data_IF_762958684338
#
_entry.id   IF_762958684338
#
_cell.length_a   1.000
_cell.length_b   1.000
_cell.length_c   1.000
_cell.angle_alpha   90.00
_cell.angle_beta   90.00
_cell.angle_gamma   90.00
#
_symmetry.space_group_name_H-M   'P 1'
#
loop_
_entity.id
_entity.type
_entity.pdbx_description
1 polymer ?
#
# COMPACT_ATOMS: atom_id res chain seq x y z
N UNK A 1 20.23 28.22 -24.11
CA UNK A 1 18.70 27.91 -24.34
C UNK A 1 17.81 28.02 -23.16
N UNK A 2 16.77 29.21 -23.01
CA UNK A 2 16.36 29.00 -22.14
C UNK A 2 14.90 28.45 -21.91
N UNK A 3 14.30 27.82 -21.08
CA UNK A 3 13.49 27.24 -20.66
C UNK A 3 12.05 28.06 -21.14
N UNK A 4 11.95 28.95 -21.43
CA UNK A 4 10.70 29.57 -22.34
C UNK A 4 10.94 29.14 -23.49
N UNK A 5 12.10 28.80 -24.02
CA UNK A 5 12.10 28.81 -25.39
C UNK A 5 11.55 27.19 -26.13
N UNK A 6 12.06 26.11 -24.62
CA UNK A 6 11.59 24.99 -25.21
C UNK A 6 9.97 24.76 -25.40
N UNK A 7 9.09 25.66 -25.09
CA UNK A 7 7.98 24.89 -24.58
C UNK A 7 7.06 25.85 -25.89
N UNK A 8 7.79 26.69 -26.88
CA UNK A 8 7.38 27.57 -27.95
C UNK A 8 7.49 26.65 -29.27
N UNK A 9 8.02 25.27 -29.30
CA UNK A 9 8.53 24.75 -30.27
C UNK A 9 7.76 23.31 -30.33
N UNK A 10 6.52 23.22 -29.46
CA UNK A 10 6.24 21.98 -29.86
C UNK A 10 4.43 22.18 -29.80
N UNK A 11 4.10 23.62 -30.40
CA UNK A 11 3.32 23.76 -30.79
C UNK A 11 3.10 24.49 -32.25
N UNK A 12 3.37 23.39 -32.77
CA UNK A 12 3.06 23.80 -34.54
C UNK A 12 2.97 22.56 -36.03
N UNK A 13 2.47 21.55 -35.38
CA UNK A 13 1.91 20.71 -36.63
C UNK A 13 0.18 20.26 -36.40
N UNK A 14 -0.12 20.72 -36.91
CA UNK A 14 -2.02 20.68 -36.96
C UNK A 14 -1.92 20.51 -38.40
N UNK A 15 -2.58 19.65 -39.01
CA UNK A 15 -2.86 18.77 -40.15
C UNK A 15 -3.79 19.63 -41.15
N UNK A 16 -3.83 18.91 -42.65
CA UNK A 16 -4.60 19.39 -43.76
C UNK A 16 -5.59 18.13 -43.45
N UNK A 17 -6.94 18.22 -43.33
CA UNK A 17 -7.59 17.25 -44.14
C UNK A 17 -7.94 17.04 -45.59
N UNK A 18 -8.39 16.11 -46.06
CA UNK A 18 -8.73 16.08 -47.35
C UNK A 18 -10.40 15.93 -47.38
N UNK A 19 -10.85 16.53 -48.86
CA UNK A 19 -12.45 16.53 -48.87
C UNK A 19 -13.03 15.28 -48.43
N UNK A 20 -14.70 14.86 -48.32
CA UNK A 20 -14.73 14.06 -48.15
C UNK A 20 -15.72 13.78 -49.42
N UNK A 21 -15.68 12.16 -49.97
CA UNK A 21 -16.34 11.49 -50.92
C UNK A 21 -17.45 11.08 -50.26
N UNK A 22 -18.77 11.87 -50.73
CA UNK A 22 -20.36 11.01 -50.24
C UNK A 22 -20.61 9.88 -51.00
N UNK A 23 -20.31 8.87 -50.20
CA UNK A 23 -21.08 7.05 -50.20
C UNK A 23 -22.25 7.40 -49.88
N UNK A 24 -22.72 6.41 -51.32
CA UNK A 24 -24.46 6.64 -50.66
C UNK A 24 -24.79 4.88 -49.76
N UNK A 25 -25.46 5.17 -48.40
CA UNK A 25 -25.44 3.80 -47.82
C UNK A 25 -25.84 2.71 -48.23
N UNK A 26 -24.95 1.43 -48.27
CA UNK A 26 -25.58 -0.24 -48.77
C UNK A 26 -25.77 -0.34 -47.38
N UNK A 27 -27.33 -0.99 -47.33
CA UNK A 27 -27.84 -1.82 -46.07
C UNK A 27 -27.22 -2.87 -45.74
N UNK A 28 -26.44 -3.02 -44.86
CA UNK A 28 -25.14 -3.83 -44.10
C UNK A 28 -26.41 -5.31 -43.50
N UNK A 29 -26.72 -6.50 -43.51
CA UNK A 29 -27.49 -7.75 -42.82
C UNK A 29 -26.98 -7.33 -40.99
N UNK A 30 -28.19 -7.71 -40.42
CA UNK A 30 -28.23 -7.82 -38.99
C UNK A 30 -27.25 -8.30 -38.71
N UNK A 31 -26.13 -8.21 -37.30
CA UNK A 31 -25.35 -9.23 -36.88
C UNK A 31 -25.73 -9.96 -36.40
N UNK A 32 -25.14 -11.07 -36.56
CA UNK A 32 -25.55 -12.50 -35.37
C UNK A 32 -25.11 -12.03 -34.10
N UNK A 33 -26.02 -12.68 -33.54
CA UNK A 33 -26.02 -12.68 -31.45
C UNK A 33 -24.64 -13.50 -30.91
N UNK A 34 -24.01 -12.36 -30.76
CA UNK A 34 -22.40 -12.26 -29.96
C UNK A 34 -22.82 -13.39 -29.04
N UNK A 35 -22.14 -14.84 -29.16
CA UNK A 35 -21.88 -15.24 -28.15
C UNK A 35 -20.72 -14.94 -27.61
N UNK A 36 -21.63 -14.29 -26.12
CA UNK A 36 -20.65 -14.24 -24.95
C UNK A 36 -19.60 -15.38 -24.61
N UNK A 37 -18.21 -14.89 -25.11
CA UNK A 37 -16.94 -15.15 -24.52
C UNK A 37 -16.96 -14.71 -23.09
N UNK A 38 -16.28 -16.14 -22.40
CA UNK A 38 -16.00 -15.85 -21.19
C UNK A 38 -14.52 -14.88 -21.32
N UNK A 39 -14.45 -13.69 -20.46
CA UNK A 39 -13.13 -13.17 -20.92
C UNK A 39 -12.27 -14.12 -20.48
N UNK A 40 -11.03 -14.40 -20.95
CA UNK A 40 -10.15 -15.12 -20.88
C UNK A 40 -9.36 -14.38 -20.04
N UNK A 41 -9.38 -15.24 -18.50
CA UNK A 41 -8.65 -14.77 -17.24
C UNK A 41 -6.50 -14.60 -18.18
N UNK A 42 -6.75 -12.75 -17.93
CA UNK A 42 -5.27 -12.59 -18.21
C UNK A 42 -3.94 -13.26 -17.49
N UNK A 43 -3.08 -13.35 -17.89
CA UNK A 43 -1.42 -14.41 -17.54
C UNK A 43 -1.31 -13.74 -16.19
N UNK A 44 -1.32 -14.24 -15.07
CA UNK A 44 -1.10 -13.86 -13.54
C UNK A 44 0.56 -12.73 -14.09
N UNK A 45 0.75 -11.96 -13.28
CA UNK A 45 1.82 -11.36 -13.12
C UNK A 45 2.79 -12.05 -12.45
N UNK A 46 4.23 -12.15 -12.48
CA UNK A 46 5.33 -12.55 -12.37
C UNK A 46 5.81 -12.54 -10.37
N UNK A 47 5.32 -11.07 -10.45
CA UNK A 47 6.10 -10.46 -9.28
C UNK A 47 4.03 -10.46 -8.73
N UNK A 48 3.74 -10.36 -6.83
CA UNK A 48 2.85 -10.58 -6.39
C UNK A 48 2.79 -9.06 -6.20
N UNK A 49 1.59 -8.54 -6.91
CA UNK A 49 1.49 -6.90 -7.25
C UNK A 49 -0.04 -6.89 -5.78
N UNK A 50 0.06 -6.27 -5.12
CA UNK A 50 -1.13 -5.87 -4.30
C UNK A 50 -1.89 -4.50 -4.83
N UNK A 51 -3.00 -4.47 -5.52
CA UNK A 51 -3.64 -3.09 -5.76
C UNK A 51 -4.64 -2.85 -4.36
N UNK A 52 -4.91 -1.42 -3.97
CA UNK A 52 -5.60 -0.92 -3.16
C UNK A 52 -7.21 -1.17 -3.76
N UNK A 53 -8.03 -1.18 -2.61
CA UNK A 53 -9.68 -0.90 -2.61
C UNK A 53 -9.41 0.45 -3.45
N UNK A 54 -10.71 0.74 -4.36
CA UNK A 54 -10.69 2.03 -5.03
C UNK A 54 -10.04 2.22 -6.62
N UNK A 55 -8.91 1.66 -6.40
CA UNK A 55 -8.09 1.36 -7.61
C UNK A 55 -8.48 1.14 -9.02
N UNK A 56 -9.53 0.51 -8.85
CA UNK A 56 -10.28 0.01 -10.25
C UNK A 56 -11.90 -0.18 -10.13
N UNK A 57 -12.48 0.81 -8.91
CA UNK A 57 -13.89 1.41 -8.81
C UNK A 57 -14.53 2.00 -10.55
N UNK A 58 -13.67 2.67 -11.45
CA UNK A 58 -13.85 3.03 -12.78
C UNK A 58 -14.86 1.71 -13.54
N UNK A 59 -14.18 0.58 -13.35
CA UNK A 59 -14.02 -0.63 -13.86
C UNK A 59 -14.89 -1.55 -13.42
N UNK A 60 -14.74 -1.80 -12.56
CA UNK A 60 -15.37 -2.66 -11.37
C UNK A 60 -16.42 -2.24 -10.71
N UNK A 61 -16.82 -1.10 -10.46
CA UNK A 61 -17.72 -0.48 -9.31
C UNK A 61 -17.44 -0.07 -8.02
N UNK A 62 -18.45 0.13 -7.49
CA UNK A 62 -17.85 0.67 -5.60
C UNK A 62 -18.15 -0.57 -4.63
N UNK A 63 -18.29 -1.87 -5.24
CA UNK A 63 -18.07 -2.80 -4.18
C UNK A 63 -16.78 -3.72 -4.74
N UNK A 64 -16.33 -3.60 -3.21
CA UNK A 64 -14.94 -4.11 -3.07
C UNK A 64 -14.82 -5.46 -3.47
N UNK A 65 -15.61 -5.85 -3.29
CA UNK A 65 -15.45 -8.25 -3.70
C UNK A 65 -15.60 -7.54 -5.37
N UNK A 66 -16.16 -6.96 -6.13
CA UNK A 66 -16.05 -7.28 -7.58
C UNK A 66 -14.82 -6.38 -7.93
N UNK A 67 -14.27 -5.61 -7.18
CA UNK A 67 -13.30 -4.97 -7.84
C UNK A 67 -11.96 -5.72 -7.40
N UNK A 68 -12.01 -6.78 -6.42
CA UNK A 68 -11.44 -8.32 -6.38
C UNK A 68 -11.67 -9.10 -7.43
N UNK A 69 -12.35 -9.39 -7.56
CA UNK A 69 -12.87 -10.23 -9.18
C UNK A 69 -12.24 -9.93 -10.24
N UNK A 70 -12.38 -8.58 -10.22
CA UNK A 70 -11.54 -7.92 -11.68
C UNK A 70 -10.10 -8.01 -11.77
N UNK A 71 -9.53 -7.20 -10.42
CA UNK A 71 -7.98 -7.60 -10.03
C UNK A 71 -7.59 -8.98 -10.42
N UNK A 72 -8.21 -10.01 -9.95
CA UNK A 72 -7.85 -11.16 -10.20
C UNK A 72 -7.97 -11.62 -11.85
N UNK A 73 -9.22 -11.17 -12.67
CA UNK A 73 -8.90 -11.65 -14.03
C UNK A 73 -7.89 -10.38 -14.72
N UNK A 74 -7.51 -9.46 -14.52
CA UNK A 74 -6.21 -8.92 -14.83
C UNK A 74 -4.74 -9.03 -14.90
N UNK A 75 -5.19 -10.10 -13.45
CA UNK A 75 -3.72 -11.32 -13.65
C UNK A 75 -3.37 -10.68 -12.14
N UNK A 76 -4.12 -9.71 -11.28
CA UNK A 76 -3.05 -9.90 -9.82
C UNK A 76 -3.40 -11.06 -9.04
N UNK A 77 -2.26 -11.35 -8.20
CA UNK A 77 -2.72 -12.41 -7.23
C UNK A 77 -2.47 -12.14 -5.78
N UNK A 78 -2.83 -11.02 -5.48
CA UNK A 78 -2.87 -10.07 -3.97
C UNK A 78 -3.36 -8.67 -3.92
N UNK A 79 -3.97 -8.00 -2.87
CA UNK A 79 -4.47 -6.63 -2.72
C UNK A 79 -4.11 -6.35 -1.91
N UNK A 80 -4.15 -5.06 -0.92
CA UNK A 80 -4.08 -4.09 0.00
C UNK A 80 -5.47 -3.44 0.23
N UNK A 81 -5.72 -3.13 1.70
CA UNK A 81 -6.58 -2.38 2.07
C UNK A 81 -6.02 -2.02 3.76
N UNK A 82 -5.98 -0.80 3.70
CA UNK A 82 -5.50 0.14 4.44
C UNK A 82 -6.89 0.05 5.66
N UNK A 83 -7.86 0.21 4.97
CA UNK A 83 -9.15 0.64 5.97
C UNK A 83 -9.98 -1.30 6.90
N UNK A 84 -9.38 -1.90 6.68
CA UNK A 84 -9.68 -3.36 6.66
C UNK A 84 -10.28 -3.68 8.27
N UNK A 85 -9.13 -2.89 9.22
CA UNK A 85 -9.66 -3.07 10.82
C UNK A 85 -11.26 -1.96 10.36
N UNK A 86 -11.43 -1.14 9.87
CA UNK A 86 -12.72 -0.55 9.81
C UNK A 86 -13.95 -0.86 9.34
N UNK A 87 -14.01 -2.07 8.64
CA UNK A 87 -14.56 -2.89 8.01
C UNK A 87 -15.61 -3.85 8.99
N UNK A 88 -16.66 -4.33 8.66
CA UNK A 88 -17.41 -4.84 9.62
C UNK A 88 -17.07 -6.49 9.02
N UNK A 89 -16.86 -7.26 10.90
CA UNK A 89 -16.26 -8.32 10.63
C UNK A 89 -17.14 -9.61 9.69
N UNK A 90 -18.47 -9.16 9.06
CA UNK A 90 -18.94 -10.19 8.04
C UNK A 90 -18.57 -9.65 6.62
N UNK A 91 -17.72 -8.61 6.83
CA UNK A 91 -17.13 -7.90 5.32
C UNK A 91 -15.92 -8.83 5.35
N UNK A 92 -14.95 -8.72 6.56
CA UNK A 92 -13.38 -9.10 6.24
C UNK A 92 -13.64 -10.63 6.38
N UNK A 93 -14.40 -11.35 6.27
CA UNK A 93 -14.35 -13.09 6.32
C UNK A 93 -14.71 -13.06 5.05
N UNK A 94 -15.90 -12.53 4.46
CA UNK A 94 -16.28 -12.37 2.97
C UNK A 94 -14.80 -11.48 2.25
N UNK A 95 -14.31 -10.86 1.83
CA UNK A 95 -12.98 -10.47 1.51
C UNK A 95 -12.08 -11.86 1.53
N UNK A 96 -11.61 -12.70 3.27
CA UNK A 96 -10.47 -13.25 3.31
C UNK A 96 -11.19 -14.52 2.48
N UNK A 97 -12.66 -15.03 2.49
CA UNK A 97 -13.20 -16.20 1.91
C UNK A 97 -12.93 -16.19 0.25
N UNK A 98 -13.21 -14.74 -0.29
CA UNK A 98 -13.13 -14.49 -1.78
C UNK A 98 -11.59 -14.79 -2.25
N UNK A 99 -10.55 -14.03 -1.40
CA UNK A 99 -9.09 -13.94 -1.82
C UNK A 99 -8.34 -15.61 -1.64
N UNK A 100 -9.24 -16.59 -0.73
CA UNK A 100 -9.02 -17.80 -0.81
C UNK A 100 -9.40 -18.73 -1.88
N UNK A 101 -10.52 -18.56 -2.00
CA UNK A 101 -11.04 -19.30 -3.47
C UNK A 101 -11.14 -18.63 -4.47
N UNK A 102 -10.64 -17.55 -4.99
CA UNK A 102 -9.61 -17.37 -6.31
C UNK A 102 -7.82 -17.38 -6.45
N UNK A 103 -7.25 -17.97 -4.86
CA UNK A 103 -5.89 -18.35 -5.04
C UNK A 103 -5.19 -16.48 -4.56
N UNK A 104 -5.57 -15.71 -4.21
CA UNK A 104 -5.47 -14.47 -3.99
C UNK A 104 -4.27 -14.34 -2.58
N UNK A 105 -3.82 -13.33 -2.20
CA UNK A 105 -3.18 -13.67 -0.97
C UNK A 105 -3.98 -12.06 -0.42
N UNK A 106 -4.12 -11.35 0.89
CA UNK A 106 -3.86 -10.40 1.35
C UNK A 106 -2.35 -9.97 2.12
N UNK A 107 -2.14 -8.73 1.21
CA UNK A 107 -0.96 -7.93 1.24
C UNK A 107 -1.10 -7.30 2.46
N UNK A 108 -1.05 -5.74 3.20
CA UNK A 108 -0.97 -5.58 4.50
C UNK A 108 -2.45 -4.78 4.53
N UNK A 109 -2.65 -4.55 5.85
CA UNK A 109 -3.86 -3.87 6.43
C UNK A 109 -3.24 -2.77 7.41
N UNK A 110 -3.70 -1.83 8.23
CA UNK A 110 -3.20 -1.13 9.07
C UNK A 110 -3.65 -0.92 9.86
N UNK A 111 -2.69 -1.13 11.46
CA UNK A 111 -3.10 -1.39 12.64
C UNK A 111 -3.35 0.38 13.14
N UNK A 112 -4.45 0.81 12.85
CA UNK A 112 -5.24 1.70 13.61
C UNK A 112 -6.37 2.12 14.64
N UNK A 113 -6.35 2.83 15.60
CA UNK A 113 -7.94 2.69 16.59
C UNK A 113 -7.97 4.32 16.59
N UNK A 114 -7.80 5.36 16.07
CA UNK A 114 -8.31 6.50 16.07
C UNK A 114 -8.20 7.27 14.53
N UNK A 115 -7.83 8.43 14.19
CA UNK A 115 -7.61 9.12 12.92
C UNK A 115 -6.48 8.70 12.39
N UNK A 116 -6.47 7.53 11.47
CA UNK A 116 -5.61 7.50 10.78
C UNK A 116 -4.59 8.43 9.89
N UNK A 117 -2.96 8.54 9.73
CA UNK A 117 -2.25 7.08 10.41
C UNK A 117 -1.26 7.79 11.46
N UNK A 118 -1.90 8.93 12.04
CA UNK A 118 -0.79 9.89 13.20
C UNK A 118 -1.24 9.69 14.48
N UNK A 119 -2.37 8.65 14.76
CA UNK A 119 -2.90 8.62 16.33
C UNK A 119 -2.20 7.76 17.40
N UNK A 120 -1.87 6.61 16.62
CA UNK A 120 -1.19 5.83 17.45
C UNK A 120 -0.27 6.04 18.66
N UNK A 121 0.40 7.03 18.75
CA UNK A 121 1.17 7.62 19.99
C UNK A 121 1.94 7.16 20.65
N UNK A 122 3.10 6.08 19.97
CA UNK A 122 3.74 5.14 20.70
C UNK A 122 4.50 5.91 21.25
N UNK A 123 5.47 7.04 20.66
CA UNK A 123 6.22 7.78 20.97
C UNK A 123 6.32 8.45 22.36
N UNK A 124 5.10 8.35 22.99
CA UNK A 124 4.56 9.18 24.13
C UNK A 124 4.92 8.35 25.42
N UNK A 125 5.36 7.32 25.59
CA UNK A 125 5.06 6.01 26.51
C UNK A 125 4.70 6.03 27.66
N UNK A 126 3.13 6.76 26.99
CA UNK A 126 2.02 6.70 28.05
C UNK A 126 1.35 5.64 28.52
N UNK A 127 0.94 5.15 29.85
CA UNK A 127 0.50 3.61 29.69
C UNK A 127 -0.81 3.70 29.36
N UNK A 128 -1.77 4.72 29.24
CA UNK A 128 -2.68 4.73 28.77
C UNK A 128 -3.18 4.54 27.24
N UNK A 129 -2.05 4.96 26.13
CA UNK A 129 -1.45 5.03 24.87
C UNK A 129 -1.30 3.21 24.81
N UNK A 130 -0.08 2.60 25.59
CA UNK A 130 0.07 1.07 25.57
C UNK A 130 -0.70 0.19 26.22
N UNK A 131 -2.04 0.65 26.89
CA UNK A 131 -3.09 0.13 26.96
C UNK A 131 -3.51 -0.13 25.73
N UNK A 132 -4.44 0.87 25.27
CA UNK A 132 -5.07 1.05 23.94
C UNK A 132 -4.00 0.14 22.95
N UNK A 133 -3.28 0.61 23.18
CA UNK A 133 -2.09 -0.29 21.89
C UNK A 133 -2.23 -1.48 21.68
N UNK A 134 -2.22 -2.57 23.00
CA UNK A 134 -1.98 -3.55 23.43
C UNK A 134 -4.05 -4.29 22.93
N UNK A 135 -4.53 -3.32 23.18
CA UNK A 135 -6.39 -3.97 22.76
C UNK A 135 -6.22 -3.83 21.22
N UNK A 136 -5.89 -2.88 20.60
CA UNK A 136 -6.19 -2.75 18.98
C UNK A 136 -5.17 -3.93 18.42
N UNK A 137 -3.77 -4.41 18.99
CA UNK A 137 -3.46 -5.27 18.44
C UNK A 137 -4.05 -6.45 18.53
N UNK A 138 -4.78 -7.08 19.79
CA UNK A 138 -5.31 -7.92 19.71
C UNK A 138 -6.44 -8.25 18.74
N UNK A 139 -7.12 -6.78 18.02
CA UNK A 139 -8.38 -7.03 17.80
C UNK A 139 -7.58 -6.80 16.41
N UNK A 140 -6.82 -6.21 15.98
CA UNK A 140 -5.80 -6.67 14.65
C UNK A 140 -5.00 -8.40 13.99
N UNK A 141 -5.35 -9.19 15.10
CA UNK A 141 -4.79 -10.59 15.29
C UNK A 141 -6.45 -11.13 15.30
N UNK A 142 -7.51 -10.85 15.06
CA UNK A 142 -8.90 -11.30 14.89
C UNK A 142 -9.17 -10.72 13.60
N UNK A 143 -8.74 -9.69 13.01
CA UNK A 143 -9.03 -8.79 11.71
C UNK A 143 -7.97 -10.08 10.74
N UNK A 144 -6.96 -9.66 11.36
CA UNK A 144 -5.88 -11.15 10.25
C UNK A 144 -6.53 -12.01 10.20
N UNK A 145 -6.74 -12.95 11.12
CA UNK A 145 -7.40 -14.37 10.94
C UNK A 145 -8.89 -14.42 10.07
N UNK A 146 -9.78 -13.19 9.53
CA UNK A 146 -10.77 -13.43 8.87
C UNK A 146 -10.59 -12.77 7.78
N UNK A 147 -9.18 -12.13 7.33
CA UNK A 147 -9.24 -12.02 6.09
C UNK A 147 -7.63 -12.67 5.68
N UNK A 148 -7.09 -13.21 6.45
CA UNK A 148 -5.97 -14.57 6.25
C UNK A 148 -4.77 -13.58 5.89
N UNK A 149 -4.72 -12.24 6.35
CA UNK A 149 -3.49 -11.50 6.92
C UNK A 149 -2.33 -12.09 7.60
N UNK A 150 -1.04 -11.70 6.83
CA UNK A 150 -0.05 -11.86 7.36
C UNK A 150 0.53 -11.19 7.91
N UNK A 151 0.61 -9.50 7.15
CA UNK A 151 1.31 -8.44 7.66
C UNK A 151 0.08 -7.05 7.72
N UNK A 152 1.19 -6.38 8.60
CA UNK A 152 -0.10 -5.36 9.61
C UNK A 152 1.00 -4.17 9.29
N UNK A 153 0.82 -2.82 8.66
CA UNK A 153 0.98 -1.60 8.56
C UNK A 153 0.88 -1.06 9.81
N UNK A 154 2.46 -0.87 10.39
CA UNK A 154 2.29 0.37 11.55
C UNK A 154 3.19 1.36 11.19
N UNK A 155 2.15 2.33 11.68
CA UNK A 155 3.16 3.68 11.67
C UNK A 155 2.92 4.61 13.44
N UNK A 156 4.13 4.68 14.15
CA UNK A 156 4.23 4.90 15.32
C UNK A 156 3.54 5.91 15.81
N UNK A 157 3.44 6.89 14.85
CA UNK A 157 2.73 8.50 15.37
C UNK A 157 3.49 9.56 14.95
N UNK A 158 3.50 10.53 16.19
CA UNK A 158 3.92 11.86 15.62
C UNK A 158 4.97 12.20 16.47
N UNK A 159 6.19 12.93 16.07
CA UNK A 159 7.48 13.40 17.12
C UNK A 159 6.48 14.44 18.02
N UNK A 160 7.25 14.09 19.00
CA UNK A 160 6.52 14.80 20.11
C UNK A 160 8.21 16.32 20.75
N UNK A 161 8.01 17.43 20.51
CA UNK A 161 9.38 17.97 20.94
C UNK A 161 9.85 17.98 22.38
N UNK A 162 9.02 18.17 23.26
CA UNK A 162 8.67 17.66 24.73
C UNK A 162 9.83 16.78 24.99
N UNK A 163 9.79 15.94 24.35
CA UNK A 163 10.55 14.28 24.83
C UNK A 163 11.62 13.98 23.91
N UNK A 164 12.36 13.94 23.92
CA UNK A 164 13.91 14.00 23.53
C UNK A 164 13.79 12.42 22.37
N UNK A 165 14.62 12.14 21.30
CA UNK A 165 13.94 11.58 20.34
C UNK A 165 14.61 10.08 20.89
N UNK A 166 15.63 10.20 21.88
CA UNK A 166 16.11 8.96 22.38
C UNK A 166 14.71 8.12 23.14
N UNK A 167 14.50 8.93 23.89
CA UNK A 167 13.14 8.20 24.78
C UNK A 167 11.90 7.86 23.77
N UNK A 168 11.68 8.87 23.20
CA UNK A 168 10.82 8.47 21.87
C UNK A 168 11.15 7.11 21.59
N UNK A 169 12.23 7.09 21.25
CA UNK A 169 12.70 5.56 20.24
C UNK A 169 12.37 4.56 21.16
N UNK A 170 13.20 4.49 22.64
CA UNK A 170 12.75 3.49 23.84
C UNK A 170 11.25 3.38 23.82
N UNK A 171 10.28 3.89 23.79
CA UNK A 171 9.09 4.01 23.81
C UNK A 171 8.64 3.46 22.81
N UNK A 172 8.68 3.71 21.75
CA UNK A 172 8.16 2.90 20.64
C UNK A 172 8.29 1.57 20.27
N UNK A 173 10.23 1.23 20.70
CA UNK A 173 10.65 -0.35 20.89
C UNK A 173 10.04 -1.19 22.22
N UNK A 174 9.34 -0.47 23.11
CA UNK A 174 8.72 -1.14 24.19
C UNK A 174 7.48 -1.72 23.48
N UNK A 175 6.82 -0.67 23.12
CA UNK A 175 5.89 -0.50 22.74
C UNK A 175 5.18 -2.22 21.46
N UNK A 176 6.41 -1.54 20.21
CA UNK A 176 6.25 -2.81 19.44
C UNK A 176 6.94 -4.28 20.10
N UNK A 177 8.10 -4.37 20.59
CA UNK A 177 8.35 -5.45 21.48
C UNK A 177 7.36 -6.72 22.24
N UNK A 178 6.37 -5.92 22.81
CA UNK A 178 4.90 -6.17 23.58
C UNK A 178 3.98 -6.55 22.49
N UNK A 179 3.31 -5.82 21.28
CA UNK A 179 3.20 -6.29 20.53
C UNK A 179 3.80 -7.48 19.28
N UNK A 180 4.93 -7.67 19.16
CA UNK A 180 5.55 -8.66 18.62
C UNK A 180 5.51 -10.13 19.24
N UNK A 181 5.23 -9.95 20.78
CA UNK A 181 5.20 -11.09 21.51
C UNK A 181 3.93 -11.68 21.14
N UNK A 182 3.07 -11.01 21.13
CA UNK A 182 1.68 -10.76 21.29
C UNK A 182 1.53 -11.98 18.93
N UNK A 183 2.00 -11.37 18.49
CA UNK A 183 1.61 -11.41 16.54
C UNK A 183 2.97 -12.90 16.51
N UNK A 184 4.38 -12.69 16.65
CA UNK A 184 4.86 -14.01 16.60
C UNK A 184 4.04 -15.32 16.38
N UNK A 185 3.20 -15.64 17.81
CA UNK A 185 3.15 -17.01 17.42
C UNK A 185 1.82 -17.33 16.90
N UNK A 186 1.42 -16.29 16.49
CA UNK A 186 0.09 -15.98 15.54
C UNK A 186 0.51 -16.13 13.67
N UNK A 187 2.27 -16.66 13.83
CA UNK A 187 2.72 -16.60 12.84
C UNK A 187 2.21 -14.95 11.41
N UNK A 188 2.55 -13.91 12.22
CA UNK A 188 2.10 -12.33 12.07
C UNK A 188 2.90 -11.44 12.47
N UNK A 189 3.23 -10.62 11.41
CA UNK A 189 4.48 -9.51 11.33
C UNK A 189 3.43 -8.00 11.20
N UNK A 190 3.89 -7.24 11.94
CA UNK A 190 4.31 -5.98 11.78
C UNK A 190 5.18 -5.70 11.04
N UNK A 191 4.86 -4.58 10.05
CA UNK A 191 5.76 -4.09 9.12
C UNK A 191 5.69 -2.07 9.44
N UNK A 192 6.80 -1.84 9.41
CA UNK A 192 7.07 -0.60 10.08
C UNK A 192 7.08 0.56 8.76
N UNK A 193 6.14 1.69 8.80
CA UNK A 193 6.37 2.04 7.27
C UNK A 193 7.00 3.89 7.87
N UNK A 194 8.05 4.00 7.55
CA UNK A 194 8.12 5.40 7.47
C UNK A 194 7.83 6.59 6.31
N UNK A 195 7.24 7.65 7.02
CA UNK A 195 6.56 8.03 5.55
C UNK A 195 6.79 9.51 4.99
N UNK A 196 6.37 10.04 4.25
CA UNK A 196 7.08 11.63 4.05
C UNK A 196 5.50 12.44 3.79
N UNK A 197 4.29 12.18 4.16
CA UNK A 197 3.03 12.91 4.05
C UNK A 197 3.69 14.08 4.91
N UNK A 198 3.79 14.18 6.16
CA UNK A 198 4.01 15.14 6.96
C UNK A 198 5.24 15.30 7.27
N UNK A 199 5.84 16.49 7.89
CA UNK A 199 6.87 17.10 8.55
C UNK A 199 6.89 16.59 10.24
N UNK A 200 6.29 16.22 10.82
CA UNK A 200 5.73 15.84 11.98
C UNK A 200 5.88 14.91 12.24
N UNK A 201 6.07 13.73 11.52
CA UNK A 201 5.53 12.45 11.90
C UNK A 201 7.21 11.51 12.40
N UNK A 202 7.30 10.49 13.12
CA UNK A 202 8.18 10.39 14.35
C UNK A 202 9.52 9.40 12.94
N UNK A 203 8.86 8.50 12.48
CA UNK A 203 9.64 7.58 11.52
C UNK A 203 9.39 7.93 9.89
N UNK A 204 10.87 8.10 9.81
CA UNK A 204 10.58 9.07 8.61
C UNK A 204 11.92 8.66 7.71
N UNK A 205 12.36 7.32 7.96
CA UNK A 205 13.87 7.39 7.67
C UNK A 205 14.07 5.70 7.56
N UNK A 206 14.95 5.13 6.60
CA UNK A 206 14.97 3.99 6.47
C UNK A 206 16.14 3.02 7.23
N UNK A 207 16.98 4.40 7.77
CA UNK A 207 18.09 3.84 9.27
C UNK A 207 17.57 3.94 10.30
N UNK A 208 16.65 4.96 10.61
CA UNK A 208 16.06 4.69 11.94
C UNK A 208 14.79 3.43 11.93
N UNK A 209 14.15 3.64 10.57
CA UNK A 209 13.84 2.03 10.93
C UNK A 209 13.94 0.80 10.91
N UNK A 210 15.16 0.51 10.28
CA UNK A 210 16.40 -0.51 10.59
C UNK A 210 16.78 -0.53 12.33
N UNK A 211 17.35 0.40 12.62
CA UNK A 211 17.42 0.97 14.09
C UNK A 211 16.05 -0.01 15.30
N UNK A 212 15.71 0.33 15.01
CA UNK A 212 14.15 0.06 15.95
C UNK A 212 13.63 -0.98 15.53
N UNK A 213 13.74 -1.93 14.52
CA UNK A 213 13.70 -3.25 14.37
C UNK A 213 14.87 -4.01 14.76
N UNK A 214 15.92 -3.71 14.35
CA UNK A 214 16.70 -4.45 15.21
C UNK A 214 16.83 -4.39 16.64
N UNK A 215 16.32 -3.37 17.44
CA UNK A 215 16.43 -3.05 18.41
C UNK A 215 14.88 -3.68 19.33
N UNK A 216 14.00 -4.06 18.81
CA UNK A 216 13.01 -5.45 18.52
C UNK A 216 13.27 -6.56 18.44
N UNK A 217 14.18 -6.73 17.62
CA UNK A 217 14.80 -8.43 17.72
C UNK A 217 13.84 -9.02 17.28
N UNK A 218 12.59 -8.88 16.40
CA UNK A 218 11.64 -10.35 16.82
C UNK A 218 11.04 -10.33 15.07
N UNK A 219 11.04 -11.87 14.55
CA UNK A 219 10.47 -11.82 13.37
C UNK A 219 9.23 -11.23 12.99
N UNK A 220 8.24 -10.82 13.82
CA UNK A 220 7.11 -10.18 13.91
C UNK A 220 7.25 -8.86 14.18
N UNK A 221 8.41 -8.04 13.38
CA UNK A 221 8.20 -6.36 13.54
C UNK A 221 9.61 -6.23 12.17
N UNK A 222 9.32 -5.48 10.86
CA UNK A 222 9.88 -5.85 9.98
C UNK A 222 9.52 -4.24 9.85
N UNK A 223 10.18 -3.85 8.12
CA UNK A 223 10.46 -2.59 7.73
C UNK A 223 9.46 -3.31 6.33
N UNK A 224 8.55 -2.21 6.08
CA UNK A 224 7.22 -1.77 4.99
C UNK A 224 8.28 -0.61 4.41
N UNK A 225 8.86 -0.79 3.07
CA UNK A 225 10.02 -0.06 2.50
C UNK A 225 8.61 0.80 1.35
N UNK A 226 8.48 1.42 1.39
CA UNK A 226 7.49 2.27 0.33
C UNK A 226 8.21 2.98 -0.36
N UNK A 227 9.19 3.07 -1.51
CA UNK A 227 10.03 3.90 -2.50
C UNK A 227 9.41 4.99 -2.75
N UNK A 228 8.15 5.48 -2.91
CA UNK A 228 7.74 6.87 -2.92
C UNK A 228 7.97 7.43 -1.65
N UNK A 229 7.38 6.81 -0.57
CA UNK A 229 7.90 7.64 0.62
C UNK A 229 9.70 7.86 0.66
N UNK A 230 10.47 6.59 0.40
CA UNK A 230 12.26 6.73 0.55
C UNK A 230 12.57 7.66 -0.09
N UNK A 231 12.17 7.82 -1.26
CA UNK A 231 12.68 8.72 -2.40
C UNK A 231 12.61 10.26 -1.81
N UNK A 232 10.85 10.66 -1.57
CA UNK A 232 10.93 11.42 -0.86
C UNK A 232 11.72 12.08 0.32
N UNK A 233 12.00 11.59 1.05
CA UNK A 233 12.22 11.85 2.46
C UNK A 233 14.33 11.58 2.48
N UNK A 234 15.07 10.46 1.54
CA UNK A 234 16.39 10.75 1.64
C UNK A 234 16.39 10.09 0.34
N UNK A 235 16.31 9.93 -0.97
CA UNK A 235 16.41 9.17 -2.00
C UNK A 235 17.48 8.21 -2.17
N UNK A 236 18.61 8.01 -3.25
CA UNK A 236 19.66 6.79 -2.68
C UNK A 236 19.04 5.34 -2.42
N UNK A 237 17.89 5.13 -3.22
CA UNK A 237 17.15 3.89 -2.56
C UNK A 237 17.64 2.88 -2.83
N UNK A 238 18.47 2.27 -3.57
CA UNK A 238 19.33 1.26 -3.85
C UNK A 238 20.22 0.88 -2.98
N UNK A 239 21.00 1.57 -2.31
CA UNK A 239 21.98 1.66 -1.25
C UNK A 239 21.26 1.62 -0.21
N UNK A 240 20.27 2.13 0.38
CA UNK A 240 19.50 1.91 1.40
C UNK A 240 18.93 0.91 1.30
N UNK A 241 18.34 0.38 0.18
CA UNK A 241 17.68 -1.41 0.53
C UNK A 241 18.36 -1.80 0.78
N UNK A 242 19.85 -2.34 0.30
CA UNK A 242 20.83 -2.87 0.52
C UNK A 242 21.39 -2.91 1.88
N UNK A 243 21.05 -2.00 2.70
CA UNK A 243 21.71 -1.93 4.08
C UNK A 243 20.71 -2.56 4.55
N UNK A 244 19.62 -2.22 4.90
CA UNK A 244 18.41 -2.56 5.39
C UNK A 244 17.79 -4.17 5.09
N UNK A 245 18.23 -4.59 4.10
CA UNK A 245 17.99 -5.76 3.18
C UNK A 245 17.21 -6.94 4.18
N UNK A 246 17.91 -7.17 5.59
CA UNK A 246 17.19 -8.20 5.96
C UNK A 246 16.57 -8.16 6.95
N UNK A 247 15.78 -6.62 7.18
CA UNK A 247 15.06 -6.16 7.79
C UNK A 247 13.73 -5.84 6.64
N UNK A 248 13.85 -5.59 5.69
CA UNK A 248 12.81 -5.48 5.07
C UNK A 248 11.88 -6.83 4.51
N UNK A 249 10.43 -6.41 4.39
CA UNK A 249 9.75 -7.62 4.57
C UNK A 249 9.04 -7.81 3.56
N UNK A 250 8.69 -6.11 3.43
CA UNK A 250 7.39 -5.66 2.72
C UNK A 250 7.84 -4.49 1.84
N UNK A 251 7.35 -4.38 0.43
CA UNK A 251 7.53 -2.94 -0.43
C UNK A 251 6.20 -2.69 -0.92
N UNK A 252 6.24 -1.07 -0.72
CA UNK A 252 4.92 -1.02 -1.71
C UNK A 252 5.82 0.57 -2.95
N UNK A 253 5.08 0.63 -3.93
CA UNK A 253 6.00 1.07 -5.25
C UNK A 253 4.46 1.89 -5.54
N UNK A 254 5.24 3.58 -6.06
CA UNK A 254 4.69 4.66 -6.42
C UNK A 254 5.62 5.58 -6.53
N UNK A 255 6.00 6.24 -8.29
CA UNK A 255 6.48 6.92 -8.99
C UNK A 255 6.82 8.78 -7.71
N UNK A 256 7.95 8.96 -7.78
CA UNK A 256 7.85 10.14 -6.99
C UNK A 256 7.65 11.44 -7.92
N UNK A 257 7.40 12.57 -8.40
CA UNK A 257 6.90 13.59 -7.51
C UNK A 257 5.30 13.13 -7.35
N UNK A 258 5.03 12.23 -8.58
CA UNK A 258 3.07 12.60 -8.88
C UNK A 258 2.52 11.08 -7.89
N UNK A 259 3.10 9.85 -6.86
CA UNK A 259 2.57 8.97 -6.69
C UNK A 259 1.67 8.08 -7.25
N UNK A 260 2.22 7.82 -8.58
CA UNK A 260 1.40 7.65 -10.10
C UNK A 260 2.13 5.92 -10.09
N UNK A 261 1.83 5.41 -11.46
CA UNK A 261 2.57 4.27 -11.58
C UNK A 261 4.12 4.55 -12.02
N UNK A 262 4.85 3.46 -11.34
CA UNK A 262 6.46 3.56 -12.22
C UNK A 262 7.09 3.84 -13.38
N UNK A 263 7.71 4.88 -13.64
CA UNK A 263 8.17 5.01 -14.82
C UNK A 263 7.47 6.26 -15.42
N UNK A 264 6.71 6.82 -14.44
CA UNK A 264 5.77 8.40 -14.82
C UNK A 264 6.47 9.30 -13.86
N UNK A 265 7.50 8.99 -13.56
CA UNK A 265 8.01 10.26 -12.62
C UNK A 265 9.53 9.98 -13.13
N UNK A 266 10.46 10.35 -11.17
CA UNK A 266 12.28 10.08 -11.72
C UNK A 266 12.74 9.14 -11.29
N UNK A 267 11.48 7.73 -10.41
CA UNK A 267 12.06 6.31 -10.68
C UNK A 267 12.75 5.44 -12.04
N UNK A 268 13.42 4.69 -11.49
CA UNK A 268 13.68 4.50 -12.99
C UNK A 268 13.73 3.02 -12.62
#
# INVERSE_FOLDING_TARGET
MNRRDFVKNAVAVSAALPDAVTATPATAPAPAPATATTPATAPAFQMNFAPHDGMFRNHAGEDFLEQIKFMHEQGFRSIEDNGMMGREPALQTKIGDLLAQLGMDMGVFVIAYDAWPFANGLTQGKAEIMDKWLRTCREAIEVAKRCHAKWMTVVPGTYFPEISQPYQTANVVDALRRAADMFAPQGLAMVLEPLSDRPDLFLRRSDQTFEICKAVNSPACKILYDIYHMQRNEGNLMNHIDQAWDEIAYYQIGDNPGRKEPTTGEIN
#
